data_IF_094534740676
#
_entry.id   IF_094534740676
#
_cell.length_a   1.000
_cell.length_b   1.000
_cell.length_c   1.000
_cell.angle_alpha   90.00
_cell.angle_beta   90.00
_cell.angle_gamma   90.00
#
_symmetry.space_group_name_H-M   'P 1'
#
loop_
_entity.id
_entity.type
_entity.pdbx_description
1 polymer ?
#
# COMPACT_ATOMS: atom_id res chain seq x y z
N UNK A 1 5.10 22.95 1.52
CA UNK A 1 4.33 21.96 1.82
C UNK A 1 4.98 21.55 2.82
N UNK A 2 4.16 21.05 3.66
CA UNK A 2 4.54 20.24 5.07
C UNK A 2 4.76 18.23 4.74
N UNK A 3 5.58 17.81 5.26
CA UNK A 3 5.27 16.42 4.54
C UNK A 3 4.54 15.92 4.66
N UNK A 4 3.49 14.77 4.12
CA UNK A 4 2.38 14.03 4.81
C UNK A 4 2.78 13.56 5.83
N UNK A 5 1.69 12.95 6.78
CA UNK A 5 1.53 12.34 8.05
C UNK A 5 1.88 10.63 7.36
N UNK A 6 2.89 9.87 7.99
CA UNK A 6 2.69 8.76 7.61
C UNK A 6 1.33 8.03 7.75
N UNK A 7 1.06 8.23 8.49
CA UNK A 7 -0.24 7.85 9.41
C UNK A 7 -1.51 8.23 8.22
N UNK A 8 -1.85 9.45 7.87
CA UNK A 8 -2.69 9.44 6.68
C UNK A 8 -2.31 8.62 5.50
N UNK A 9 -1.05 8.40 5.13
CA UNK A 9 -0.62 7.92 3.95
C UNK A 9 -1.10 6.44 4.10
N UNK A 10 -0.84 5.73 4.98
CA UNK A 10 -1.26 4.10 5.34
C UNK A 10 -2.48 4.27 5.88
N UNK A 11 -3.70 4.87 6.03
CA UNK A 11 -5.13 4.80 6.31
C UNK A 11 -5.53 4.92 4.92
N UNK A 12 -5.01 5.79 4.42
CA UNK A 12 -4.98 6.07 2.53
C UNK A 12 -5.03 4.66 1.92
N UNK A 13 -3.68 4.65 1.77
CA UNK A 13 -3.53 3.18 1.22
C UNK A 13 -4.13 1.74 1.65
N UNK A 14 -4.80 1.76 2.41
CA UNK A 14 -4.82 0.51 3.18
C UNK A 14 -6.36 0.28 2.57
N UNK A 15 -7.17 1.49 2.72
CA UNK A 15 -8.55 1.66 2.70
C UNK A 15 -8.77 1.62 1.28
N UNK A 16 -7.78 1.95 0.59
CA UNK A 16 -7.65 1.51 -0.83
C UNK A 16 -7.71 0.29 -1.25
N UNK A 17 -6.98 -0.23 -1.10
CA UNK A 17 -6.20 -1.71 -1.10
C UNK A 17 -7.25 -2.69 -0.67
N UNK A 18 -8.39 -2.63 0.65
CA UNK A 18 -9.26 -2.90 1.39
C UNK A 18 -10.53 -3.02 0.58
N UNK A 19 -10.64 -1.68 -0.36
CA UNK A 19 -11.92 -2.29 -1.46
C UNK A 19 -11.54 -2.69 -2.68
N UNK A 20 -10.10 -2.54 -3.21
CA UNK A 20 -9.77 -3.53 -3.99
C UNK A 20 -9.52 -4.57 -3.99
N UNK A 21 -9.27 -5.33 -2.54
CA UNK A 21 -8.89 -6.41 -2.53
C UNK A 21 -10.55 -7.29 -1.85
N UNK A 22 -11.40 -6.76 -2.24
CA UNK A 22 -12.64 -7.28 -1.33
C UNK A 22 -13.05 -8.57 -1.72
N UNK A 23 -13.37 -9.42 -1.16
CA UNK A 23 -13.58 -11.06 -1.48
C UNK A 23 -12.22 -11.64 -1.63
N UNK A 24 -11.25 -11.21 -1.72
CA UNK A 24 -9.72 -12.12 -2.08
C UNK A 24 -9.24 -12.58 -0.70
N UNK A 25 -9.26 -13.47 0.00
CA UNK A 25 -8.28 -14.29 0.48
C UNK A 25 -6.69 -14.49 0.19
N UNK A 26 -6.00 -14.72 1.88
CA UNK A 26 -4.39 -15.07 1.63
C UNK A 26 -4.46 -16.19 1.39
N UNK A 27 -3.60 -16.93 0.23
CA UNK A 27 -3.49 -18.15 0.06
C UNK A 27 -3.17 -18.99 1.00
N UNK A 28 -3.82 -20.48 1.09
CA UNK A 28 -3.91 -21.06 2.21
C UNK A 28 -4.67 -20.65 3.57
N UNK A 29 -5.60 -19.47 3.34
CA UNK A 29 -5.79 -19.16 4.81
C UNK A 29 -7.34 -18.22 4.26
N UNK A 30 -8.65 -18.51 5.18
CA UNK A 30 -9.72 -17.54 5.24
C UNK A 30 -9.59 -16.44 5.52
N UNK A 31 -8.43 -16.02 6.06
CA UNK A 31 -8.19 -14.15 6.29
C UNK A 31 -8.53 -13.43 5.03
N UNK A 32 -8.96 -12.39 5.45
CA UNK A 32 -9.04 -11.30 4.01
C UNK A 32 -7.45 -11.00 3.46
N UNK A 33 -7.15 -10.67 2.07
CA UNK A 33 -5.84 -10.37 1.34
C UNK A 33 -5.40 -9.23 2.03
N UNK A 34 -5.84 -8.34 2.91
CA UNK A 34 -5.55 -6.92 3.14
C UNK A 34 -4.43 -7.26 4.43
N UNK A 35 -4.58 -8.40 5.29
CA UNK A 35 -3.74 -8.91 5.82
C UNK A 35 -2.18 -9.02 5.70
N UNK A 36 -2.44 -9.41 4.20
CA UNK A 36 -1.25 -9.88 3.60
C UNK A 36 -0.36 -8.80 3.56
N UNK A 37 -0.81 -7.37 2.74
CA UNK A 37 -0.35 -6.46 2.74
C UNK A 37 0.14 -5.59 3.63
N UNK A 38 -0.73 -5.79 4.89
CA UNK A 38 -0.66 -5.26 6.07
C UNK A 38 0.41 -5.35 6.87
N UNK A 39 1.09 -6.51 6.62
CA UNK A 39 1.92 -7.34 7.03
C UNK A 39 3.03 -6.51 6.67
N UNK A 40 3.06 -6.43 5.36
CA UNK A 40 3.93 -6.14 4.39
C UNK A 40 4.46 -4.74 4.72
N UNK A 41 3.74 -3.96 5.11
CA UNK A 41 3.81 -2.41 5.54
C UNK A 41 3.94 -2.50 6.65
N UNK A 42 3.99 -3.06 7.83
CA UNK A 42 4.39 -3.25 9.20
C UNK A 42 6.14 -3.70 9.21
N UNK A 43 6.25 -4.53 8.50
CA UNK A 43 7.69 -5.10 8.20
C UNK A 43 8.33 -3.83 7.51
N UNK A 44 7.97 -2.68 7.01
CA UNK A 44 8.79 -1.88 6.03
C UNK A 44 8.43 -0.54 7.36
N UNK A 45 7.75 -0.29 8.04
CA UNK A 45 7.59 0.51 8.80
C UNK A 45 8.66 0.20 10.39
N UNK A 46 8.86 -1.15 10.78
CA UNK A 46 10.00 -1.64 11.31
C UNK A 46 11.34 -1.38 10.77
N UNK A 47 11.39 -1.87 9.78
CA UNK A 47 12.42 -1.59 8.95
C UNK A 47 12.98 -0.26 8.70
N UNK A 48 12.01 0.72 8.74
CA UNK A 48 12.38 1.95 8.92
C UNK A 48 12.91 3.13 10.37
N UNK A 49 12.48 1.86 11.34
CA UNK A 49 13.00 2.44 12.99
C UNK A 49 14.37 1.73 12.67
N UNK A 50 14.93 0.71 12.68
CA UNK A 50 16.00 0.26 12.99
C UNK A 50 17.02 1.00 11.68
N UNK A 51 16.80 1.48 10.41
CA UNK A 51 17.38 2.05 9.33
C UNK A 51 16.63 3.10 8.48
N UNK A 52 16.76 4.11 8.39
CA UNK A 52 15.62 5.15 7.60
C UNK A 52 15.66 5.07 6.55
N UNK A 53 14.55 4.13 5.66
CA UNK A 53 13.93 3.93 4.28
C UNK A 53 13.95 5.35 3.90
N UNK A 54 14.65 5.49 2.45
CA UNK A 54 14.30 7.14 2.08
C UNK A 54 13.13 6.82 1.27
N UNK A 55 12.29 8.01 1.36
CA UNK A 55 11.31 8.07 0.82
C UNK A 55 10.10 7.70 1.31
N UNK A 56 10.34 7.54 2.50
CA UNK A 56 8.91 6.78 3.06
C UNK A 56 7.27 7.23 2.59
N UNK A 57 7.10 8.56 2.35
CA UNK A 57 6.31 9.05 1.67
C UNK A 57 5.62 7.94 0.35
N UNK A 58 6.42 7.07 -0.07
CA UNK A 58 6.31 7.03 -1.57
C UNK A 58 5.95 5.27 -1.31
N UNK A 59 7.14 4.78 -0.04
CA UNK A 59 7.68 3.47 -0.06
C UNK A 59 5.70 2.77 0.72
N UNK A 60 5.91 3.68 1.99
CA UNK A 60 4.70 3.46 2.66
C UNK A 60 3.54 3.06 1.82
N UNK A 61 2.71 3.70 1.34
CA UNK A 61 1.41 3.40 0.51
C UNK A 61 1.84 2.58 -0.69
N UNK A 62 2.82 2.48 -1.24
CA UNK A 62 3.33 1.32 -2.08
C UNK A 62 3.25 -0.21 -1.47
N UNK A 63 4.43 -0.26 -0.22
CA UNK A 63 3.86 -1.52 0.47
C UNK A 63 2.35 -2.30 0.39
N UNK A 64 1.58 -1.21 0.90
CA UNK A 64 -0.06 -1.70 0.84
C UNK A 64 -0.63 -1.61 -0.91
N UNK A 65 -0.21 -1.28 -1.60
CA UNK A 65 -0.89 -1.21 -2.58
C UNK A 65 0.12 -2.10 -3.61
N UNK A 66 0.98 -2.64 -3.19
CA UNK A 66 1.79 -3.32 -4.49
C UNK A 66 1.20 -4.37 -5.14
N UNK A 67 0.48 -5.26 -5.06
CA UNK A 67 -0.40 -6.43 -5.69
C UNK A 67 -2.13 -5.65 -6.30
N UNK A 68 -2.01 -4.32 -6.27
CA UNK A 68 -3.60 -3.94 -6.57
C UNK A 68 -3.74 -4.20 -8.08
N UNK A 69 -2.45 -3.53 -9.07
CA UNK A 69 -2.15 -3.47 -10.47
C UNK A 69 -2.33 -4.99 -10.87
N UNK A 70 -2.05 -5.71 -10.41
CA UNK A 70 -2.03 -7.38 -10.24
C UNK A 70 -3.14 -8.31 -10.47
N UNK A 71 -3.81 -7.96 -9.10
CA UNK A 71 -4.97 -8.85 -8.76
C UNK A 71 -6.43 -8.44 -8.62
N UNK A 72 -6.20 -7.29 -8.76
CA UNK A 72 -7.79 -6.35 -8.96
C UNK A 72 -8.21 -5.85 -10.06
N UNK A 73 -9.01 -5.43 -10.57
CA UNK A 73 -9.31 -4.40 -11.69
C UNK A 73 -8.83 -3.02 -11.68
N UNK A 74 -8.12 -2.67 -10.48
CA UNK A 74 -7.25 -1.36 -10.68
C UNK A 74 -6.79 -1.28 -11.96
N UNK A 75 -6.44 0.48 -12.22
CA UNK A 75 -5.78 0.20 -13.51
C UNK A 75 -4.74 1.50 -12.70
N UNK A 76 -4.04 1.43 -14.00
CA UNK A 76 -2.63 2.37 -12.80
C UNK A 76 -2.79 3.97 -13.29
N UNK A 77 -3.80 4.38 -14.22
CA UNK A 77 -4.59 5.49 -13.90
C UNK A 77 -5.31 6.10 -13.08
N UNK A 78 -5.89 5.05 -12.69
CA UNK A 78 -6.61 5.11 -11.00
C UNK A 78 -5.94 5.38 -9.80
N UNK A 79 -4.92 4.69 -9.98
CA UNK A 79 -4.07 4.94 -9.12
C UNK A 79 -3.20 6.40 -8.73
N UNK A 80 -2.93 6.45 -9.88
CA UNK A 80 -2.24 7.59 -10.09
C UNK A 80 -2.72 8.81 -9.82
N UNK A 81 -4.37 8.49 -10.05
CA UNK A 81 -5.02 9.88 -9.92
C UNK A 81 -5.07 10.19 -8.36
N UNK A 82 -5.45 8.64 -7.60
CA UNK A 82 -5.40 8.67 -6.04
C UNK A 82 -4.04 9.03 -5.69
N UNK A 83 -2.87 8.49 -5.93
CA UNK A 83 -1.67 8.50 -5.23
C UNK A 83 -0.33 9.22 -5.48
N UNK A 84 -0.78 9.66 -7.03
CA UNK A 84 0.41 10.11 -7.66
C UNK A 84 1.12 9.40 -8.22
N UNK A 85 1.67 10.20 -9.56
CA UNK A 85 2.16 9.06 -10.71
C UNK A 85 3.85 8.70 -10.01
N UNK A 86 3.89 8.89 -8.49
CA UNK A 86 5.50 8.79 -8.11
C UNK A 86 5.24 7.06 -7.61
N UNK A 87 4.18 7.29 -6.89
CA UNK A 87 3.45 6.04 -5.97
C UNK A 87 2.86 4.89 -7.05
N UNK A 88 2.17 5.49 -7.76
CA UNK A 88 1.21 3.97 -8.93
C UNK A 88 2.53 3.85 -10.08
N UNK A 89 3.82 4.33 -10.54
CA UNK A 89 4.84 3.86 -10.59
C UNK A 89 5.60 2.67 -10.21
N UNK A 90 5.38 2.87 -8.75
CA UNK A 90 6.34 2.30 -8.03
C UNK A 90 5.45 0.83 -7.45
N UNK A 91 4.88 0.84 -7.80
CA UNK A 91 3.21 -0.07 -7.60
C UNK A 91 3.62 -1.07 -8.95
#
# INVERSE_FOLDING_TARGET
>A
MSKPCPQHLYNKAWLFASHAHVGQKMTGSDLPYTTHVAMVANELIFAHREESVGALEIALPTALLHDVLEDTPVTQDELAEAFGVEVASAV
#
